data_IF_614685416435
#
_entry.id   IF_614685416435
#
_cell.length_a   1.000
_cell.length_b   1.000
_cell.length_c   1.000
_cell.angle_alpha   90.00
_cell.angle_beta   90.00
_cell.angle_gamma   90.00
#
_symmetry.space_group_name_H-M   'P 1'
#
loop_
_entity.id
_entity.type
_entity.pdbx_description
1 polymer ?
#
# COMPACT_ATOMS: atom_id res chain seq x y z
N UNK A 1 -5.43 -44.43 -30.18
CA UNK A 1 -6.14 -43.11 -29.64
C UNK A 1 -5.72 -43.34 -28.55
N UNK A 2 -5.00 -41.88 -27.90
CA UNK A 2 -4.62 -41.65 -26.41
C UNK A 2 -3.80 -40.41 -26.42
N UNK A 3 -3.59 -39.49 -26.37
CA UNK A 3 -2.57 -38.42 -26.32
C UNK A 3 -2.77 -37.82 -25.47
N UNK A 4 -0.96 -38.04 -24.59
CA UNK A 4 -0.63 -37.83 -23.98
C UNK A 4 -0.37 -36.62 -23.60
N UNK A 5 -0.77 -35.67 -22.55
CA UNK A 5 -0.55 -33.84 -22.64
C UNK A 5 0.47 -33.89 -21.85
N UNK A 6 1.70 -33.27 -22.28
CA UNK A 6 2.85 -32.97 -21.31
C UNK A 6 2.36 -31.54 -21.24
N UNK A 7 2.20 -31.22 -19.65
CA UNK A 7 2.17 -29.77 -18.97
C UNK A 7 3.48 -28.93 -19.08
N UNK A 8 3.63 -28.40 -19.59
CA UNK A 8 5.05 -27.59 -19.68
C UNK A 8 4.99 -26.83 -18.28
N UNK A 9 5.87 -26.89 -17.38
CA UNK A 9 6.03 -25.69 -16.04
C UNK A 9 6.85 -24.52 -16.88
N UNK A 10 6.37 -23.65 -16.85
CA UNK A 10 6.88 -22.14 -17.33
C UNK A 10 8.07 -21.92 -15.71
N UNK A 11 9.34 -21.64 -15.54
CA UNK A 11 9.69 -20.74 -14.96
C UNK A 11 9.54 -19.15 -14.72
N UNK A 12 9.17 -18.76 -13.41
CA UNK A 12 8.58 -17.39 -13.03
C UNK A 12 9.99 -16.77 -12.96
N UNK A 13 10.52 -16.01 -13.61
CA UNK A 13 11.91 -15.33 -13.52
C UNK A 13 11.64 -14.20 -12.35
N UNK A 14 12.80 -14.29 -11.03
CA UNK A 14 12.70 -13.06 -10.13
C UNK A 14 13.23 -11.90 -11.13
N UNK A 15 12.15 -10.76 -11.12
CA UNK A 15 12.84 -9.43 -10.92
C UNK A 15 13.06 -8.67 -9.88
N UNK A 16 14.87 -8.85 -10.15
CA UNK A 16 15.27 -7.93 -8.93
C UNK A 16 15.47 -6.40 -9.54
N UNK A 17 14.57 -5.89 -8.67
CA UNK A 17 14.65 -4.29 -9.34
C UNK A 17 15.94 -3.72 -8.09
N UNK A 18 16.99 -3.07 -8.96
CA UNK A 18 17.61 -1.89 -7.89
C UNK A 18 17.06 -0.87 -7.89
N UNK A 19 17.26 -0.05 -6.60
CA UNK A 19 17.24 0.88 -6.36
C UNK A 19 18.31 1.75 -6.58
N UNK A 20 18.75 2.95 -7.99
CA UNK A 20 19.54 3.69 -7.63
C UNK A 20 19.49 5.18 -7.23
N UNK A 21 20.02 5.54 -6.25
CA UNK A 21 19.67 6.90 -5.25
C UNK A 21 20.68 7.74 -5.66
N UNK A 22 20.02 8.68 -6.56
CA UNK A 22 20.74 9.68 -7.30
C UNK A 22 20.57 11.18 -5.95
N UNK A 23 21.71 11.40 -5.53
CA UNK A 23 21.61 12.68 -4.89
C UNK A 23 22.28 13.81 -5.46
N UNK A 24 21.76 14.86 -5.71
CA UNK A 24 22.19 15.95 -6.33
C UNK A 24 22.24 17.08 -5.11
N UNK A 25 23.45 17.29 -5.43
CA UNK A 25 23.64 18.86 -4.46
C UNK A 25 23.19 19.96 -4.64
N UNK A 26 22.92 20.81 -3.87
CA UNK A 26 23.09 22.10 -3.83
C UNK A 26 22.95 23.02 -2.53
N UNK A 27 23.91 23.37 -1.64
CA UNK A 27 23.47 24.38 -0.49
C UNK A 27 22.21 25.48 -1.25
N UNK A 28 22.02 26.53 -0.35
CA UNK A 28 22.59 27.76 -0.42
C UNK A 28 23.07 28.37 1.24
N UNK A 29 23.96 28.98 1.46
CA UNK A 29 24.05 29.51 2.15
C UNK A 29 23.56 31.04 2.51
N UNK A 30 23.21 31.87 3.39
CA UNK A 30 22.59 32.77 4.39
C UNK A 30 22.74 33.37 5.68
N UNK A 31 23.33 33.92 5.82
CA UNK A 31 23.89 35.06 6.80
C UNK A 31 23.18 35.42 8.16
N UNK A 32 24.14 35.05 8.78
CA UNK A 32 23.95 35.87 10.03
C UNK A 32 22.36 36.84 10.66
N UNK A 33 22.12 36.39 12.14
CA UNK A 33 21.27 37.10 13.24
C UNK A 33 21.13 36.26 14.24
N UNK A 34 22.00 36.87 15.09
CA UNK A 34 21.94 36.56 16.21
C UNK A 34 20.71 36.90 17.35
N UNK A 35 20.51 35.53 17.81
CA UNK A 35 19.64 35.89 19.11
C UNK A 35 19.87 34.73 20.07
N UNK A 36 20.17 35.02 21.13
CA UNK A 36 20.83 33.72 22.20
C UNK A 36 19.02 33.93 22.77
N UNK A 37 18.27 32.83 22.57
CA UNK A 37 17.58 32.10 23.31
C UNK A 37 18.00 30.85 23.46
N UNK A 38 18.38 30.67 24.86
CA UNK A 38 18.55 29.44 25.88
C UNK A 38 17.52 28.61 25.69
N UNK A 39 17.76 27.04 25.08
CA UNK A 39 16.43 26.32 25.42
C UNK A 39 16.84 25.80 26.75
N UNK A 40 15.94 25.75 27.80
CA UNK A 40 15.64 25.13 28.95
C UNK A 40 14.67 24.11 28.05
N UNK A 41 15.88 22.66 27.90
CA UNK A 41 15.00 21.67 27.08
C UNK A 41 14.78 21.09 28.92
N UNK A 42 13.52 20.85 29.32
CA UNK A 42 13.31 19.94 29.73
C UNK A 42 12.79 18.26 28.96
N UNK A 43 14.13 17.92 29.70
CA UNK A 43 13.74 16.52 29.49
C UNK A 43 12.49 15.68 30.01
N UNK A 44 11.58 15.95 29.32
CA UNK A 44 10.77 15.05 29.24
C UNK A 44 11.13 13.25 28.84
N UNK A 45 11.57 13.14 30.09
CA UNK A 45 12.02 11.26 30.07
C UNK A 45 10.20 11.00 30.35
N UNK A 46 10.16 10.96 29.11
CA UNK A 46 9.06 9.89 28.69
C UNK A 46 9.41 8.08 28.97
N UNK A 47 9.41 7.93 30.53
CA UNK A 47 9.13 6.61 30.95
C UNK A 47 8.38 5.75 29.55
N UNK A 48 8.58 5.51 28.64
CA UNK A 48 7.36 4.61 28.18
C UNK A 48 6.81 3.20 29.05
N UNK A 49 6.46 3.48 29.83
CA UNK A 49 5.36 2.46 30.44
C UNK A 49 5.53 1.32 29.42
N UNK A 50 6.00 0.67 29.74
CA UNK A 50 6.56 -0.76 28.63
C UNK A 50 5.71 -1.62 29.25
N UNK A 51 4.33 -2.28 28.92
CA UNK A 51 3.51 -2.83 29.43
C UNK A 51 3.88 -4.01 30.53
N UNK A 52 2.85 -3.92 32.01
CA UNK A 52 3.12 -5.39 32.58
C UNK A 52 2.50 -6.48 31.43
N UNK A 53 2.54 -6.35 30.32
CA UNK A 53 2.20 -7.79 29.44
C UNK A 53 2.92 -8.11 28.65
N UNK A 54 4.11 -9.59 28.87
CA UNK A 54 4.66 -10.68 27.68
C UNK A 54 5.82 -10.42 27.80
N UNK A 55 6.97 -10.18 29.30
CA UNK A 55 7.94 -10.68 29.16
C UNK A 55 8.48 -12.18 28.21
N UNK A 56 8.09 -12.06 26.75
CA UNK A 56 8.28 -13.31 26.02
C UNK A 56 9.63 -13.85 26.19
N UNK A 57 9.76 -14.91 27.41
CA UNK A 57 10.92 -15.50 27.20
C UNK A 57 11.85 -16.07 25.99
N UNK A 58 12.61 -15.84 25.09
CA UNK A 58 13.22 -15.92 24.03
C UNK A 58 14.07 -17.24 24.61
N UNK A 59 12.99 -18.56 24.17
CA UNK A 59 13.75 -19.65 24.21
C UNK A 59 14.68 -20.21 23.48
N UNK A 60 16.03 -20.09 23.27
CA UNK A 60 17.29 -20.02 22.85
C UNK A 60 16.73 -21.78 22.22
N UNK A 61 16.38 -21.88 20.78
CA UNK A 61 16.80 -23.28 20.47
C UNK A 61 18.23 -23.97 20.56
N UNK A 62 17.82 -24.78 21.36
CA UNK A 62 19.43 -26.01 21.47
C UNK A 62 19.63 -26.72 20.79
N UNK A 63 20.37 -26.70 19.59
CA UNK A 63 20.65 -27.26 18.45
C UNK A 63 21.39 -28.85 18.81
N UNK A 64 22.18 -28.85 19.17
CA UNK A 64 22.41 -29.60 20.47
C UNK A 64 21.86 -31.15 20.71
N UNK A 65 21.03 -30.44 21.39
CA UNK A 65 19.32 -31.14 22.20
C UNK A 65 18.65 -31.75 21.04
N UNK A 66 18.07 -30.77 20.01
CA UNK A 66 17.47 -31.45 18.42
C UNK A 66 18.38 -32.57 18.03
N UNK A 67 19.78 -32.59 17.80
CA UNK A 67 20.38 -33.49 16.84
C UNK A 67 19.99 -34.71 17.97
N UNK A 68 20.47 -34.75 19.40
CA UNK A 68 20.45 -35.74 19.68
C UNK A 68 19.42 -36.18 20.41
N UNK A 69 18.36 -35.56 20.31
CA UNK A 69 16.92 -36.17 20.34
C UNK A 69 16.35 -36.80 18.84
N UNK A 70 17.03 -36.03 17.65
CA UNK A 70 16.87 -37.19 16.38
C UNK A 70 17.74 -38.33 16.25
N UNK A 71 18.82 -38.42 16.85
CA UNK A 71 19.60 -40.04 17.10
C UNK A 71 18.68 -40.83 17.66
N UNK A 72 18.29 -40.69 18.84
CA UNK A 72 17.57 -41.12 19.73
C UNK A 72 15.84 -41.68 19.20
N UNK A 73 15.37 -40.87 18.21
CA UNK A 73 14.07 -40.94 17.53
C UNK A 73 14.37 -42.56 16.53
N UNK A 74 15.94 -41.90 16.14
CA UNK A 74 16.20 -43.10 15.24
C UNK A 74 16.27 -44.41 15.55
N UNK A 75 17.19 -44.66 16.91
CA UNK A 75 17.58 -45.51 17.67
C UNK A 75 16.15 -46.16 18.36
N UNK A 76 15.17 -45.13 18.46
CA UNK A 76 14.06 -46.25 18.66
C UNK A 76 13.15 -46.95 17.64
N UNK A 77 13.30 -46.45 16.75
CA UNK A 77 12.59 -46.61 15.23
C UNK A 77 13.20 -47.83 15.06
N UNK A 78 14.90 -48.12 15.12
CA UNK A 78 15.49 -48.89 14.77
C UNK A 78 15.57 -50.62 15.74
N UNK A 79 15.00 -50.02 16.58
CA UNK A 79 14.55 -50.68 17.65
C UNK A 79 13.10 -51.22 18.01
N UNK A 80 11.91 -51.12 16.79
CA UNK A 80 10.91 -51.12 16.62
C UNK A 80 9.97 -50.30 17.79
N UNK A 81 10.78 -49.51 18.60
CA UNK A 81 9.58 -49.06 19.75
C UNK A 81 9.66 -47.91 18.86
N UNK A 82 8.12 -47.31 18.25
CA UNK A 82 7.33 -46.02 17.91
C UNK A 82 7.27 -45.88 19.65
N UNK A 83 7.80 -44.40 20.00
CA UNK A 83 7.06 -43.77 21.36
C UNK A 83 5.95 -42.73 21.01
N UNK A 84 5.60 -42.94 19.84
CA UNK A 84 4.33 -42.35 19.14
C UNK A 84 3.13 -43.70 19.13
N UNK A 85 3.09 -45.37 19.33
CA UNK A 85 2.44 -45.89 19.10
C UNK A 85 1.00 -45.73 20.18
N UNK A 86 0.21 -45.74 19.38
CA UNK A 86 -1.09 -45.24 20.46
C UNK A 86 -1.54 -46.93 21.13
N UNK A 87 -0.62 -47.72 21.39
CA UNK A 87 -1.03 -48.80 22.53
C UNK A 87 -0.49 -48.55 23.89
N UNK A 88 0.26 -47.63 24.29
CA UNK A 88 0.26 -47.00 25.40
C UNK A 88 -0.99 -45.86 25.55
N UNK A 89 -1.83 -45.71 24.67
CA UNK A 89 -2.86 -44.78 25.30
C UNK A 89 -3.76 -45.27 26.48
N UNK A 90 -4.50 -45.35 27.06
CA UNK A 90 -5.04 -45.99 27.88
C UNK A 90 -6.49 -45.73 27.27
N UNK A 91 -6.73 -47.19 26.80
CA UNK A 91 -8.07 -47.70 26.36
C UNK A 91 -9.32 -46.34 26.72
N UNK A 92 -10.04 -45.80 25.77
CA UNK A 92 -11.06 -45.14 26.17
C UNK A 92 -12.45 -45.68 25.89
N UNK A 93 -13.33 -45.81 26.78
CA UNK A 93 -14.33 -46.41 26.27
C UNK A 93 -15.31 -45.72 24.78
N UNK A 94 -15.73 -46.68 24.51
CA UNK A 94 -16.32 -45.87 22.55
C UNK A 94 -17.26 -44.86 23.01
N UNK A 95 -18.13 -44.40 23.86
CA UNK A 95 -19.18 -43.29 24.64
C UNK A 95 -18.11 -42.53 24.70
N UNK A 96 -16.80 -42.85 25.51
CA UNK A 96 -16.50 -41.65 26.06
C UNK A 96 -15.34 -40.68 25.05
N UNK A 97 -14.96 -41.24 24.48
CA UNK A 97 -14.34 -40.95 22.73
C UNK A 97 -15.52 -40.59 22.37
N UNK A 98 -16.97 -40.99 21.78
CA UNK A 98 -17.68 -39.80 21.55
C UNK A 98 -17.67 -38.39 21.82
N UNK A 99 -17.79 -38.55 23.41
CA UNK A 99 -17.95 -37.40 23.99
C UNK A 99 -17.08 -36.29 23.78
N UNK A 100 -15.55 -37.03 23.77
CA UNK A 100 -13.93 -36.11 23.43
C UNK A 100 -14.37 -35.36 22.14
N UNK A 101 -14.40 -36.68 21.50
CA UNK A 101 -14.52 -35.75 19.63
C UNK A 101 -15.82 -34.55 19.40
N UNK A 102 -16.93 -34.86 20.10
CA UNK A 102 -17.81 -33.49 20.29
C UNK A 102 -17.09 -32.49 20.84
N UNK A 103 -16.92 -32.61 22.16
CA UNK A 103 -16.13 -31.74 22.59
C UNK A 103 -14.82 -31.05 22.22
N UNK A 104 -14.13 -31.66 21.23
CA UNK A 104 -13.09 -30.83 20.59
C UNK A 104 -13.42 -30.66 19.20
N UNK A 105 -14.35 -30.87 19.17
CA UNK A 105 -15.44 -30.57 17.73
C UNK A 105 -15.99 -29.17 18.07
N UNK A 106 -16.46 -28.75 18.95
CA UNK A 106 -16.98 -27.46 19.44
C UNK A 106 -15.56 -26.88 19.48
N UNK A 107 -14.97 -26.44 20.27
CA UNK A 107 -13.65 -26.03 20.56
C UNK A 107 -13.05 -25.74 19.02
N UNK A 108 -12.71 -26.20 18.27
CA UNK A 108 -12.70 -26.31 17.01
C UNK A 108 -13.51 -25.28 15.87
N UNK A 109 -14.71 -25.50 15.97
CA UNK A 109 -15.72 -24.56 15.35
C UNK A 109 -15.63 -23.21 15.84
N UNK A 110 -15.56 -23.21 17.56
CA UNK A 110 -15.08 -21.50 18.35
C UNK A 110 -14.16 -21.10 17.67
N UNK A 111 -12.78 -21.69 17.30
CA UNK A 111 -12.00 -21.07 17.21
C UNK A 111 -11.98 -20.62 15.49
N UNK A 112 -12.14 -21.58 14.84
CA UNK A 112 -12.90 -21.63 12.97
C UNK A 112 -13.68 -19.85 13.44
N UNK A 113 -14.63 -19.58 14.23
CA UNK A 113 -15.69 -18.91 14.25
C UNK A 113 -14.50 -17.60 14.30
N UNK A 114 -13.67 -17.51 15.03
CA UNK A 114 -13.11 -16.24 15.73
C UNK A 114 -11.94 -15.96 14.73
N UNK A 115 -11.65 -16.78 13.97
CA UNK A 115 -10.81 -16.80 12.67
C UNK A 115 -11.42 -16.17 11.43
N UNK A 116 -12.44 -16.59 11.49
CA UNK A 116 -13.65 -16.15 10.04
C UNK A 116 -13.80 -14.51 10.68
N UNK A 117 -14.53 -14.13 11.67
CA UNK A 117 -14.97 -13.15 12.54
C UNK A 117 -13.49 -12.16 12.65
N UNK A 118 -12.43 -12.51 12.70
CA UNK A 118 -11.62 -11.67 12.56
C UNK A 118 -10.74 -11.23 11.48
N UNK A 119 -11.54 -12.46 10.11
CA UNK A 119 -11.04 -12.25 8.47
C UNK A 119 -11.93 -11.16 8.12
N UNK A 120 -13.52 -11.36 8.41
CA UNK A 120 -14.57 -10.53 8.43
C UNK A 120 -14.19 -9.36 8.70
N UNK A 121 -13.38 -8.64 9.81
CA UNK A 121 -13.24 -7.27 10.64
C UNK A 121 -12.54 -6.71 9.88
N UNK A 122 -11.25 -7.54 9.22
CA UNK A 122 -10.23 -7.44 8.12
C UNK A 122 -11.05 -6.27 6.74
N UNK A 123 -11.64 -7.53 6.30
CA UNK A 123 -12.61 -6.98 5.28
C UNK A 123 -13.05 -5.61 5.06
N UNK A 124 -13.53 -5.90 5.96
CA UNK A 124 -14.23 -4.52 6.15
C UNK A 124 -13.75 -3.25 6.12
N UNK A 125 -12.94 -3.41 7.34
CA UNK A 125 -12.16 -2.09 7.34
C UNK A 125 -10.97 -1.57 6.10
N UNK A 126 -10.91 -2.68 5.00
CA UNK A 126 -10.46 -2.46 4.16
C UNK A 126 -11.39 -2.02 2.77
N UNK A 127 -12.49 -2.51 3.07
CA UNK A 127 -13.62 -1.76 2.47
C UNK A 127 -13.94 -0.47 2.71
N UNK A 128 -13.83 -0.17 3.97
CA UNK A 128 -13.85 1.30 4.27
C UNK A 128 -12.75 1.96 3.69
N UNK A 129 -11.39 1.71 4.16
CA UNK A 129 -10.46 2.26 2.98
C UNK A 129 -10.54 2.33 1.98
N UNK A 130 -10.86 1.32 0.75
CA UNK A 130 -11.44 1.61 -0.12
C UNK A 130 -12.45 2.76 -0.64
N UNK A 131 -13.67 2.83 0.23
CA UNK A 131 -14.46 3.78 -0.41
C UNK A 131 -14.06 5.21 0.31
N UNK A 132 -13.20 5.53 1.11
CA UNK A 132 -12.82 7.02 1.46
C UNK A 132 -11.61 6.81 0.46
N UNK A 133 -10.60 6.12 0.17
CA UNK A 133 -9.66 6.48 -1.25
C UNK A 133 -10.62 6.69 -2.46
N UNK A 134 -11.49 6.22 -3.03
CA UNK A 134 -12.50 6.55 -3.93
C UNK A 134 -12.83 7.81 -4.21
N UNK A 135 -13.32 8.02 -2.74
CA UNK A 135 -14.00 9.03 -2.73
C UNK A 135 -12.79 10.58 -2.67
N UNK A 136 -11.57 10.32 -1.82
CA UNK A 136 -10.75 11.29 -2.28
C UNK A 136 -10.34 11.38 -3.21
N UNK A 137 -10.06 10.48 -4.17
CA UNK A 137 -9.58 10.62 -5.78
C UNK A 137 -11.15 11.06 -6.41
N UNK A 138 -12.30 10.69 -6.09
CA UNK A 138 -12.93 12.13 -6.97
C UNK A 138 -12.88 13.19 -6.40
N UNK A 139 -12.80 13.35 -5.74
CA UNK A 139 -12.38 14.77 -4.71
C UNK A 139 -11.70 15.56 -5.54
N UNK A 140 -10.48 15.20 -5.39
CA UNK A 140 -9.09 15.45 -6.64
C UNK A 140 -9.56 15.89 -7.76
N UNK A 141 -10.49 14.82 -8.51
CA UNK A 141 -10.69 14.67 -10.09
C UNK A 141 -11.77 16.59 -10.26
N UNK A 142 -12.67 16.11 -9.19
CA UNK A 142 -13.72 17.07 -9.48
C UNK A 142 -13.16 18.70 -8.90
N UNK A 143 -12.13 19.07 -7.91
CA UNK A 143 -11.33 19.93 -8.07
C UNK A 143 -10.57 20.25 -9.30
N UNK A 144 -9.77 19.24 -9.90
CA UNK A 144 -9.12 19.63 -11.59
C UNK A 144 -10.18 19.73 -12.39
N UNK A 145 -11.15 19.87 -12.39
CA UNK A 145 -12.25 19.86 -13.57
C UNK A 145 -12.76 21.48 -13.00
N UNK A 146 -13.58 21.63 -11.93
CA UNK A 146 -13.58 22.76 -11.48
C UNK A 146 -12.84 23.82 -11.66
N UNK A 147 -11.40 23.45 -11.49
CA UNK A 147 -10.55 24.89 -11.72
C UNK A 147 -10.51 24.63 -13.77
N UNK A 148 -10.62 23.81 -14.03
CA UNK A 148 -10.38 23.86 -15.33
C UNK A 148 -11.56 24.55 -16.41
N UNK A 149 -12.87 24.25 -15.73
CA UNK A 149 -14.13 24.91 -16.07
C UNK A 149 -14.45 26.37 -15.73
N UNK A 150 -13.78 27.03 -14.75
CA UNK A 150 -13.37 28.20 -14.25
C UNK A 150 -12.52 28.89 -15.23
N UNK A 151 -11.43 28.31 -15.48
CA UNK A 151 -10.60 28.37 -16.63
C UNK A 151 -11.15 28.85 -17.97
N UNK A 152 -11.71 28.35 -18.30
CA UNK A 152 -12.38 28.03 -19.82
C UNK A 152 -13.97 29.18 -20.05
N UNK A 153 -14.30 29.26 -18.56
CA UNK A 153 -15.38 30.31 -18.34
C UNK A 153 -15.18 31.82 -18.71
N UNK A 154 -13.97 32.11 -17.62
CA UNK A 154 -12.98 33.33 -17.74
C UNK A 154 -12.49 33.17 -19.31
N UNK A 155 -12.10 32.41 -19.69
CA UNK A 155 -11.41 32.81 -21.38
C UNK A 155 -12.98 32.92 -22.44
N UNK A 156 -13.89 31.98 -21.87
CA UNK A 156 -14.70 32.41 -22.71
C UNK A 156 -15.89 33.82 -22.56
N UNK A 157 -16.06 34.34 -21.38
CA UNK A 157 -15.97 35.68 -20.72
C UNK A 157 -15.38 36.68 -21.69
N UNK A 158 -14.04 36.44 -21.31
CA UNK A 158 -12.91 37.22 -21.89
C UNK A 158 -13.34 37.84 -23.72
N UNK A 159 -13.46 36.57 -24.06
CA UNK A 159 -14.11 36.62 -25.59
C UNK A 159 -15.11 37.32 -25.97
N UNK A 160 -16.36 36.78 -24.95
CA UNK A 160 -17.47 37.79 -25.50
C UNK A 160 -17.03 38.98 -25.43
N UNK A 161 -16.74 39.37 -24.59
CA UNK A 161 -16.18 40.97 -23.45
C UNK A 161 -15.32 41.42 -25.12
N UNK A 162 -14.18 40.53 -25.49
CA UNK A 162 -13.70 41.33 -26.79
C UNK A 162 -15.06 41.39 -28.06
N UNK A 163 -16.08 40.22 -27.96
CA UNK A 163 -16.73 40.40 -29.01
C UNK A 163 -17.94 41.90 -28.76
N UNK A 164 -18.48 41.92 -27.89
CA UNK A 164 -19.33 43.14 -27.13
C UNK A 164 -18.54 44.87 -27.33
N UNK A 165 -17.27 44.54 -27.25
CA UNK A 165 -16.59 45.70 -27.10
C UNK A 165 -16.18 46.26 -29.04
N UNK A 166 -15.68 45.16 -29.75
CA UNK A 166 -16.03 45.26 -31.06
C UNK A 166 -17.05 45.55 -31.50
N UNK A 167 -18.04 45.50 -31.35
CA UNK A 167 -19.74 45.50 -31.42
C UNK A 167 -19.97 47.18 -31.42
N UNK A 168 -19.86 47.69 -30.63
CA UNK A 168 -19.67 49.19 -29.83
C UNK A 168 -18.97 50.17 -30.83
N UNK A 169 -17.62 49.84 -31.25
CA UNK A 169 -16.58 50.46 -32.25
C UNK A 169 -17.07 50.29 -33.77
N UNK A 170 -18.05 49.41 -34.10
CA UNK A 170 -18.21 49.33 -35.50
C UNK A 170 -19.44 50.22 -35.48
N UNK A 171 -19.49 51.38 -35.04
CA UNK A 171 -20.65 52.44 -35.25
C UNK A 171 -19.95 53.75 -35.34
N UNK A 172 -18.57 53.82 -34.90
CA UNK A 172 -17.89 55.55 -35.36
C UNK A 172 -16.59 55.06 -36.41
N UNK A 173 -16.55 54.19 -37.58
CA UNK A 173 -15.14 54.76 -38.57
C UNK A 173 -15.87 53.69 -39.93
N UNK A 174 -16.45 54.82 -40.80
CA UNK A 174 -15.96 54.42 -42.06
C UNK A 174 -16.41 55.77 -42.58
N UNK A 175 -15.21 56.02 -42.65
CA UNK A 175 -14.66 57.25 -43.90
C UNK A 175 -12.80 57.33 -43.21
N UNK A 176 -11.58 56.66 -43.60
CA UNK A 176 -10.69 56.99 -43.73
C UNK A 176 -9.77 56.08 -44.77
N UNK A 177 -9.46 56.56 -46.12
CA UNK A 177 -8.62 56.47 -47.07
C UNK A 177 -7.66 54.80 -46.80
N UNK A 178 -8.27 54.16 -47.81
CA UNK A 178 -7.17 53.09 -48.85
C UNK A 178 -5.64 53.81 -48.90
N UNK A 179 -4.78 53.12 -48.56
CA UNK A 179 -2.83 53.11 -49.00
C UNK A 179 -2.47 52.33 -47.93
N UNK A 180 -1.53 51.14 -47.94
CA UNK A 180 -0.59 50.53 -49.20
C UNK A 180 0.61 50.06 -48.69
N UNK A 181 0.48 48.59 -49.56
CA UNK A 181 1.86 48.17 -49.01
C UNK A 181 2.40 47.67 -48.06
N UNK A 182 2.59 46.33 -47.97
CA UNK A 182 3.80 45.65 -47.97
C UNK A 182 4.80 44.91 -46.81
N UNK A 183 5.03 43.43 -47.52
CA UNK A 183 5.98 43.22 -46.97
C UNK A 183 6.80 42.21 -45.52
N UNK A 184 7.12 40.85 -45.82
CA UNK A 184 8.00 40.07 -44.91
C UNK A 184 7.33 39.58 -43.43
N UNK A 185 7.12 38.14 -43.12
CA UNK A 185 8.44 36.92 -44.34
C UNK A 185 8.93 36.35 -42.56
N UNK A 186 8.42 35.04 -42.22
CA UNK A 186 9.41 34.03 -42.23
C UNK A 186 8.38 32.85 -41.32
N UNK A 187 8.05 31.95 -42.38
CA UNK A 187 9.29 30.60 -42.16
C UNK A 187 8.65 29.33 -40.98
N UNK A 188 8.22 28.26 -41.61
CA UNK A 188 7.85 27.15 -41.05
C UNK A 188 9.35 26.54 -41.18
N UNK A 189 9.20 26.26 -39.60
CA UNK A 189 10.08 24.74 -39.29
C UNK A 189 8.86 24.18 -38.59
N UNK A 190 8.91 22.89 -39.08
CA UNK A 190 8.27 21.72 -38.03
C UNK A 190 9.99 20.81 -37.83
N UNK A 191 9.62 20.10 -36.72
CA UNK A 191 10.24 18.89 -36.50
C UNK A 191 9.63 18.08 -35.81
N UNK A 192 10.19 16.54 -35.97
CA UNK A 192 9.07 15.43 -35.81
C UNK A 192 9.25 14.62 -34.14
#
# INVERSE_FOLDING_TARGET
MRRAGWLAVAPIAAVVGGTRVSQVLASPSWTSSSYQCSPVSAQCRLHHAVGLLGRTRITRFDLRKHEMEKRRLRELEKAGINPTDDDDAPWIAPEEQQRLDEEEERRRAEMEEQRQAFMKKRAEEDAVKRQKFKEFRAKQIAMSRHRKETAAEKKEEARQHRQQTSRVEGTEEVNAAADGADANGASHHGTQ
#
